data_IF_190560989534
#
_entry.id   IF_190560989534
#
_cell.length_a   1.000
_cell.length_b   1.000
_cell.length_c   1.000
_cell.angle_alpha   90.00
_cell.angle_beta   90.00
_cell.angle_gamma   90.00
#
_symmetry.space_group_name_H-M   'P 1'
#
loop_
_entity.id
_entity.type
_entity.pdbx_description
1 polymer ?
#
# COMPACT_ATOMS: atom_id res chain seq x y z
N UNK A 1 -49.48 40.27 -16.68
CA UNK A 1 -48.29 40.60 -16.19
C UNK A 1 -48.07 39.09 -15.60
N UNK A 2 -46.73 38.75 -15.87
CA UNK A 2 -46.57 37.02 -16.39
C UNK A 2 -46.49 36.48 -15.03
N UNK A 3 -46.78 35.52 -13.99
CA UNK A 3 -46.44 35.30 -12.79
C UNK A 3 -44.85 34.49 -12.59
N UNK A 4 -44.38 34.96 -11.91
CA UNK A 4 -42.53 34.79 -11.58
C UNK A 4 -42.61 33.02 -11.59
N UNK A 5 -41.98 32.61 -12.70
CA UNK A 5 -40.96 31.55 -12.82
C UNK A 5 -40.26 30.94 -11.25
N UNK A 6 -40.95 30.62 -10.49
CA UNK A 6 -40.18 29.91 -9.23
C UNK A 6 -39.02 28.98 -9.93
N UNK A 7 -37.79 29.54 -9.98
CA UNK A 7 -36.44 28.64 -10.72
C UNK A 7 -36.03 27.23 -9.41
N UNK A 8 -36.94 26.28 -9.58
CA UNK A 8 -36.69 25.01 -8.90
C UNK A 8 -34.92 25.06 -8.95
N UNK A 9 -34.80 25.14 -8.24
CA UNK A 9 -32.95 24.70 -7.96
C UNK A 9 -32.99 23.40 -7.50
N UNK A 10 -32.58 22.17 -8.07
CA UNK A 10 -32.74 20.66 -7.81
C UNK A 10 -31.74 20.50 -6.18
N UNK A 11 -30.66 21.15 -6.14
CA UNK A 11 -29.48 20.89 -5.59
C UNK A 11 -29.79 21.48 -3.58
N UNK A 12 -30.97 21.60 -3.45
CA UNK A 12 -31.76 21.62 -2.04
C UNK A 12 -32.77 20.27 -1.55
N UNK A 13 -32.58 19.19 -2.80
CA UNK A 13 -34.14 18.01 -2.35
C UNK A 13 -33.12 16.67 -1.24
N UNK A 14 -31.70 17.05 -1.33
CA UNK A 14 -31.06 15.83 -0.72
C UNK A 14 -30.81 16.26 0.52
N UNK A 15 -31.31 15.44 1.62
CA UNK A 15 -30.90 15.73 2.88
C UNK A 15 -30.07 15.65 3.44
N UNK A 16 -29.21 16.16 4.91
CA UNK A 16 -27.85 15.91 5.24
C UNK A 16 -27.51 14.37 5.32
N UNK A 17 -28.44 13.47 5.25
CA UNK A 17 -28.25 11.96 5.18
C UNK A 17 -28.06 11.21 4.46
N UNK A 18 -28.63 12.07 3.05
CA UNK A 18 -28.17 11.55 1.94
C UNK A 18 -26.57 12.31 1.35
N UNK A 19 -26.29 13.52 1.40
CA UNK A 19 -25.22 14.69 1.31
C UNK A 19 -24.21 13.37 1.94
N UNK A 20 -24.35 12.72 3.32
CA UNK A 20 -23.35 12.35 4.28
C UNK A 20 -23.15 10.74 3.66
N UNK A 21 -24.37 10.07 3.10
CA UNK A 21 -23.71 9.03 2.23
C UNK A 21 -23.23 9.32 0.41
N UNK A 22 -22.97 10.09 0.30
CA UNK A 22 -22.31 11.26 -1.02
C UNK A 22 -20.44 11.06 -0.85
N UNK A 23 -20.43 12.07 0.30
CA UNK A 23 -19.47 12.39 0.66
C UNK A 23 -18.52 11.04 1.09
N UNK A 24 -19.02 10.64 1.81
CA UNK A 24 -18.03 8.82 2.28
C UNK A 24 -17.39 8.18 0.72
N UNK A 25 -18.23 7.97 -0.17
CA UNK A 25 -17.88 7.26 -1.30
C UNK A 25 -16.48 8.06 -1.94
N UNK A 26 -16.59 9.28 -2.07
CA UNK A 26 -15.44 10.02 -2.55
C UNK A 26 -13.64 9.96 -1.45
N UNK A 27 -13.93 9.63 -0.66
CA UNK A 27 -12.84 9.47 0.55
C UNK A 27 -12.63 7.99 0.38
N UNK A 28 -13.68 7.16 0.12
CA UNK A 28 -13.17 5.61 -0.13
C UNK A 28 -12.94 5.13 -1.38
N UNK A 29 -13.73 6.16 -2.23
CA UNK A 29 -12.64 6.09 -3.74
C UNK A 29 -10.75 6.80 -4.09
N UNK A 30 -11.11 7.88 -2.77
CA UNK A 30 -9.51 7.88 -2.67
C UNK A 30 -8.28 7.00 -2.32
N UNK A 31 -9.05 6.37 -0.86
CA UNK A 31 -8.87 5.49 -0.28
C UNK A 31 -8.13 4.52 -0.82
N UNK A 32 -8.93 3.95 -2.04
CA UNK A 32 -8.81 2.75 -2.73
C UNK A 32 -7.75 2.71 -3.68
N UNK A 33 -8.07 3.87 -4.17
CA UNK A 33 -6.80 4.56 -5.61
C UNK A 33 -5.43 4.47 -5.38
N UNK A 34 -5.65 5.30 -3.88
CA UNK A 34 -4.01 4.91 -2.72
C UNK A 34 -3.66 3.93 -3.17
N UNK A 35 -4.56 3.09 -2.25
CA UNK A 35 -3.72 1.67 -2.33
C UNK A 35 -3.88 0.90 -3.84
N UNK A 36 -4.33 1.06 -4.51
CA UNK A 36 -4.37 0.46 -5.98
C UNK A 36 -2.90 1.31 -6.49
N UNK A 37 -2.48 2.34 -6.15
CA UNK A 37 -1.14 2.76 -6.59
C UNK A 37 -0.12 2.51 -5.62
N UNK A 38 -0.23 2.04 -4.39
CA UNK A 38 0.84 1.41 -3.87
C UNK A 38 1.35 0.46 -4.15
N UNK A 39 0.29 -0.77 -4.61
CA UNK A 39 0.10 -2.11 -4.86
C UNK A 39 0.71 -2.49 -6.06
N UNK A 40 0.86 -1.16 -7.17
CA UNK A 40 1.01 -1.18 -8.38
C UNK A 40 3.30 -0.71 -8.35
N UNK A 41 3.24 0.30 -7.06
CA UNK A 41 4.43 0.67 -7.10
C UNK A 41 5.52 -0.52 -6.67
N UNK A 42 4.60 -1.24 -5.36
CA UNK A 42 5.15 -2.92 -5.10
C UNK A 42 5.72 -3.69 -5.95
N UNK A 43 4.73 -3.47 -6.85
CA UNK A 43 4.87 -4.66 -7.99
C UNK A 43 6.58 -4.03 -9.17
N UNK A 44 6.46 -3.10 -9.34
CA UNK A 44 7.53 -2.43 -9.59
C UNK A 44 8.94 -2.20 -9.22
N UNK A 45 8.58 -2.00 -7.87
CA UNK A 45 9.94 -2.09 -7.17
C UNK A 45 10.77 -3.24 -6.52
N UNK A 46 9.85 -4.11 -6.67
CA UNK A 46 9.99 -5.50 -6.45
C UNK A 46 10.11 -6.63 -7.86
N UNK A 47 10.05 -6.20 -9.01
CA UNK A 47 10.01 -6.84 -10.48
C UNK A 47 11.29 -8.02 -10.09
N UNK A 48 12.34 -7.72 -9.88
CA UNK A 48 13.46 -8.76 -10.08
C UNK A 48 12.97 -9.85 -8.68
N UNK A 49 12.74 -9.70 -8.06
CA UNK A 49 11.97 -10.51 -6.88
C UNK A 49 10.94 -11.22 -7.07
N UNK A 50 10.40 -10.57 -8.25
CA UNK A 50 9.09 -11.76 -8.82
C UNK A 50 9.29 -12.39 -10.06
N UNK A 51 10.62 -11.79 -10.90
CA UNK A 51 11.15 -12.96 -11.59
C UNK A 51 11.84 -13.84 -11.24
N UNK A 52 12.31 -13.69 -9.89
CA UNK A 52 12.56 -15.23 -9.21
C UNK A 52 12.17 -15.96 -8.57
N UNK A 53 11.07 -15.35 -8.18
CA UNK A 53 9.75 -16.48 -7.52
C UNK A 53 8.68 -16.82 -8.53
N UNK A 54 8.57 -16.27 -9.72
CA UNK A 54 7.35 -16.69 -10.73
C UNK A 54 7.61 -15.99 -11.97
N UNK A 55 8.90 -16.64 -12.89
CA UNK A 55 9.41 -15.68 -13.77
C UNK A 55 8.05 -15.69 -15.29
N UNK A 56 7.51 -16.98 -15.11
CA UNK A 56 6.19 -16.80 -16.63
C UNK A 56 4.88 -16.44 -15.53
N UNK A 57 4.49 -16.30 -14.19
CA UNK A 57 3.12 -16.16 -13.97
C UNK A 57 2.65 -14.78 -13.88
N UNK A 58 0.77 -14.57 -14.34
CA UNK A 58 0.51 -13.30 -14.04
C UNK A 58 0.39 -13.16 -12.70
N UNK A 59 1.14 -12.17 -11.93
CA UNK A 59 1.09 -11.44 -11.03
C UNK A 59 -0.18 -11.08 -10.48
N UNK A 60 -0.87 -11.73 -9.73
CA UNK A 60 -2.42 -11.37 -8.45
C UNK A 60 -1.97 -10.48 -7.71
N UNK A 61 -3.07 -9.24 -7.30
CA UNK A 61 -3.05 -8.62 -6.52
C UNK A 61 -2.24 -9.43 -4.42
N UNK A 62 -2.39 -10.75 -4.74
CA UNK A 62 -1.95 -11.08 -3.47
C UNK A 62 -0.70 -11.37 -3.75
N UNK A 63 -0.57 -12.28 -4.56
CA UNK A 63 1.09 -12.59 -4.74
C UNK A 63 2.12 -11.57 -4.22
N UNK A 64 1.71 -10.13 -5.24
CA UNK A 64 2.60 -8.69 -4.54
C UNK A 64 2.24 -8.70 -3.29
N UNK A 65 1.31 -8.76 -2.42
CA UNK A 65 1.72 -8.65 -1.38
C UNK A 65 2.05 -9.36 -0.41
N UNK A 66 2.16 -10.93 -0.92
CA UNK A 66 2.84 -12.16 -0.11
C UNK A 66 4.27 -11.47 -0.57
N UNK A 67 4.91 -11.77 -1.40
CA UNK A 67 6.36 -11.54 -1.98
C UNK A 67 6.76 -9.97 -1.20
N UNK A 68 6.19 -9.20 -1.11
CA UNK A 68 6.60 -7.90 -0.95
C UNK A 68 6.66 -8.07 1.03
N UNK A 69 5.85 -8.45 1.46
CA UNK A 69 6.24 -9.55 2.75
C UNK A 69 7.43 -10.28 3.31
N UNK A 70 7.34 -11.04 2.29
CA UNK A 70 8.52 -11.85 2.25
C UNK A 70 9.92 -11.42 2.37
N UNK A 71 10.33 -10.21 1.07
CA UNK A 71 11.22 -9.44 1.12
C UNK A 71 11.34 -8.59 2.35
N UNK A 72 10.55 -8.39 2.77
CA UNK A 72 10.62 -7.12 4.15
C UNK A 72 11.52 -8.21 5.38
N UNK A 73 10.69 -9.36 5.35
CA UNK A 73 11.03 -10.43 6.58
C UNK A 73 12.73 -10.36 6.50
N UNK A 74 13.28 -10.87 5.24
CA UNK A 74 14.56 -11.48 4.81
C UNK A 74 15.19 -10.23 5.21
N UNK A 75 14.95 -8.50 4.72
CA UNK A 75 15.27 -7.35 4.90
C UNK A 75 15.41 -7.24 6.12
N UNK A 76 14.61 -7.48 7.25
CA UNK A 76 15.05 -7.19 8.51
C UNK A 76 15.79 -8.29 9.18
N UNK A 77 15.89 -9.51 9.16
CA UNK A 77 16.63 -10.77 8.97
C UNK A 77 18.03 -10.52 9.10
N UNK A 78 18.28 -9.86 7.89
CA UNK A 78 19.16 -9.36 7.47
C UNK A 78 20.55 -8.07 8.35
N UNK A 79 19.57 -7.27 8.30
CA UNK A 79 19.74 -6.37 9.12
C UNK A 79 20.42 -6.45 10.61
N UNK A 80 19.64 -7.87 11.01
CA UNK A 80 20.06 -7.91 12.48
C UNK A 80 20.89 -8.73 12.78
N UNK A 81 21.58 -9.67 11.45
CA UNK A 81 22.44 -10.21 11.56
C UNK A 81 23.98 -9.48 11.32
N UNK A 82 23.44 -8.03 9.90
CA UNK A 82 24.87 -7.31 10.41
C UNK A 82 25.19 -6.69 11.78
N UNK A 83 23.92 -6.61 12.33
CA UNK A 83 23.88 -5.43 14.00
C UNK A 83 24.61 -6.48 15.13
N UNK A 84 24.82 -7.76 14.78
CA UNK A 84 25.32 -8.64 15.40
C UNK A 84 26.79 -9.96 15.38
N UNK A 85 27.12 -9.05 14.10
CA UNK A 85 28.02 -9.86 13.12
C UNK A 85 29.56 -9.16 13.13
N UNK A 86 29.36 -8.01 13.71
CA UNK A 86 30.46 -6.51 13.80
C UNK A 86 31.41 -6.95 15.11
N UNK A 87 30.82 -7.79 15.98
CA UNK A 87 31.50 -8.49 17.37
C UNK A 87 32.57 -9.11 17.21
N UNK A 88 33.01 -10.10 16.32
CA UNK A 88 33.68 -11.11 16.65
C UNK A 88 34.84 -11.47 15.58
N UNK A 89 35.73 -10.81 15.56
CA UNK A 89 36.86 -10.99 14.69
C UNK A 89 38.08 -10.57 16.05
N UNK A 90 38.71 -11.75 16.27
CA UNK A 90 40.11 -12.09 17.31
C UNK A 90 40.31 -10.85 18.19
N UNK A 91 40.43 -10.93 19.46
CA UNK A 91 41.56 -11.26 20.32
C UNK A 91 40.99 -12.08 21.48
N UNK A 92 40.74 -13.68 21.48
CA UNK A 92 41.37 -13.75 22.84
C UNK A 92 43.07 -13.84 23.03
N UNK A 93 43.08 -13.28 24.28
CA UNK A 93 45.10 -13.41 24.51
C UNK A 93 44.92 -13.89 25.87
N UNK A 94 45.81 -15.01 25.62
CA UNK A 94 46.40 -16.37 26.07
C UNK A 94 45.07 -16.45 27.59
N UNK A 95 45.21 -18.21 27.35
CA UNK A 95 45.50 -19.22 28.93
C UNK A 95 46.06 -18.58 29.59
N UNK A 96 45.39 -19.00 30.72
CA UNK A 96 46.12 -18.83 32.35
C UNK A 96 47.07 -20.26 32.71
#
# INVERSE_FOLDING_TARGET
>A
MAPSTVFLEPDNLLTPKEKNKLRKPVVEKMRRDRINSSIEQLKLLLEKEFQRHQPNSKLEKADILEVAVSYLKQQSQLQMKSKYSGDFFFQCPFNR
#
